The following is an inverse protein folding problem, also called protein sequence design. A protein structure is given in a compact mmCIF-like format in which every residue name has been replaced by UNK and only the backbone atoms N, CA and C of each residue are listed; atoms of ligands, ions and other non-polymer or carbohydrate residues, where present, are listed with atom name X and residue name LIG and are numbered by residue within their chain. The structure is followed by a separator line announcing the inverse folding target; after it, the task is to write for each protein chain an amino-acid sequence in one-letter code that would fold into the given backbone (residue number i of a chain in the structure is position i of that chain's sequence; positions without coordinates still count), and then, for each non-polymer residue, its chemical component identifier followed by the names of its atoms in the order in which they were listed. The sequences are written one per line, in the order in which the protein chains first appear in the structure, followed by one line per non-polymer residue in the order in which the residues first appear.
data_IF_859556133548
#
_entry.id   IF_859556133548
#
_cell.length_a   1.000
_cell.length_b   1.000
_cell.length_c   1.000
_cell.angle_alpha   90.00
_cell.angle_beta   90.00
_cell.angle_gamma   90.00
#
_symmetry.space_group_name_H-M   'P 1'
#
loop_
_entity.id
_entity.type
_entity.pdbx_description
1 polymer ?
#
# COMPACT_ATOMS: atom_id res chain seq x y z
N UNK A 1 -47.10 9.39 65.69
CA UNK A 1 -45.55 9.37 65.60
C UNK A 1 -44.73 8.65 64.26
N UNK A 2 -45.10 8.83 63.19
CA UNK A 2 -44.37 8.45 62.61
C UNK A 2 -44.32 9.47 60.92
N UNK A 3 -43.01 9.63 61.21
CA UNK A 3 -42.35 10.55 60.12
C UNK A 3 -42.34 9.47 58.76
N UNK A 4 -42.70 10.44 57.61
CA UNK A 4 -42.32 10.08 56.35
C UNK A 4 -41.35 10.83 55.55
N UNK A 5 -40.42 11.12 55.85
CA UNK A 5 -39.33 11.93 54.97
C UNK A 5 -39.81 11.63 53.46
N UNK A 6 -39.95 13.05 52.87
CA UNK A 6 -39.86 13.20 51.16
C UNK A 6 -38.51 13.53 50.94
N UNK A 7 -37.47 12.35 50.08
CA UNK A 7 -36.50 12.21 49.85
C UNK A 7 -36.46 13.19 48.26
N UNK A 8 -35.65 14.58 48.59
CA UNK A 8 -35.51 15.12 47.23
C UNK A 8 -34.23 14.39 46.88
N UNK A 9 -34.28 14.44 45.67
CA UNK A 9 -33.08 13.92 44.81
C UNK A 9 -32.48 14.94 44.09
N UNK A 10 -31.15 15.25 44.52
CA UNK A 10 -30.68 16.01 43.94
C UNK A 10 -29.55 16.24 42.55
N UNK A 11 -30.14 16.36 41.58
CA UNK A 11 -29.50 16.53 40.33
C UNK A 11 -28.39 17.37 40.96
N UNK A 12 -26.80 16.11 40.69
CA UNK A 12 -25.36 16.91 40.28
C UNK A 12 -25.62 16.74 38.99
N UNK A 13 -25.31 18.44 38.76
CA UNK A 13 -24.53 18.18 37.02
C UNK A 13 -23.27 18.23 36.69
N UNK A 14 -22.60 17.28 36.62
CA UNK A 14 -21.09 17.39 36.79
C UNK A 14 -21.11 17.84 35.05
N UNK A 15 -19.85 18.60 35.58
CA UNK A 15 -19.70 19.77 34.14
C UNK A 15 -18.35 18.94 33.64
N UNK A 16 -18.43 17.93 32.83
CA UNK A 16 -17.32 17.50 31.74
C UNK A 16 -16.67 18.58 31.30
N UNK A 17 -15.62 18.93 31.85
CA UNK A 17 -14.15 19.57 31.15
C UNK A 17 -14.52 19.20 29.89
N UNK A 18 -14.62 19.36 28.63
CA UNK A 18 -14.10 19.26 27.33
C UNK A 18 -12.20 19.28 27.42
N UNK A 19 -11.79 18.32 27.00
CA UNK A 19 -10.37 18.28 26.82
C UNK A 19 -10.82 18.89 25.74
N UNK A 20 -9.47 19.61 25.13
CA UNK A 20 -9.31 20.66 24.03
C UNK A 20 -9.05 18.98 23.26
N UNK A 21 -9.45 18.73 22.24
CA UNK A 21 -9.58 17.87 20.94
C UNK A 21 -8.50 18.88 20.37
N UNK A 22 -6.88 18.34 20.09
CA UNK A 22 -6.00 18.75 19.28
C UNK A 22 -6.85 19.04 17.93
N UNK A 23 -7.05 20.38 17.63
CA UNK A 23 -7.18 20.67 16.26
C UNK A 23 -6.72 19.80 15.02
N UNK A 24 -7.38 18.88 14.17
CA UNK A 24 -6.65 18.27 13.39
C UNK A 24 -6.48 19.27 12.25
N UNK A 25 -5.07 19.18 12.39
CA UNK A 25 -4.18 19.97 11.08
C UNK A 25 -5.02 19.35 9.59
N UNK A 26 -5.85 20.27 9.15
CA UNK A 26 -6.62 20.62 7.93
C UNK A 26 -5.62 19.48 6.88
N UNK A 27 -6.19 18.32 6.58
CA UNK A 27 -5.36 17.13 5.45
C UNK A 27 -6.04 18.15 4.20
N UNK A 28 -4.32 18.34 3.82
CA UNK A 28 -4.36 19.15 2.36
C UNK A 28 -5.08 18.41 1.19
N UNK A 29 -5.29 18.91 0.76
CA UNK A 29 -6.55 18.34 -0.91
C UNK A 29 -5.88 17.87 -1.50
N UNK A 30 -6.18 16.75 -2.53
CA UNK A 30 -5.09 16.03 -3.33
C UNK A 30 -5.28 17.11 -4.60
N UNK A 31 -3.80 16.58 -5.07
CA UNK A 31 -3.42 16.85 -6.62
C UNK A 31 -4.32 17.37 -7.53
N UNK A 32 -4.60 16.34 -8.05
CA UNK A 32 -5.54 16.39 -9.12
C UNK A 32 -6.96 17.36 -8.37
N UNK A 33 -7.19 17.59 -7.81
CA UNK A 33 -8.35 18.93 -6.96
C UNK A 33 -7.37 20.27 -6.88
N UNK A 34 -6.14 20.65 -6.60
CA UNK A 34 -5.69 21.31 -6.26
C UNK A 34 -4.74 21.97 -8.25
N UNK A 35 -4.33 21.17 -8.53
CA UNK A 35 -3.93 21.56 -9.73
C UNK A 35 -5.00 21.30 -10.82
N UNK A 36 -6.21 21.12 -10.79
CA UNK A 36 -7.26 20.99 -11.93
C UNK A 36 -7.17 22.01 -13.03
N UNK A 37 -6.96 23.56 -12.71
CA UNK A 37 -6.59 24.24 -13.46
C UNK A 37 -5.23 25.36 -13.56
N UNK A 38 -4.50 25.50 -14.77
CA UNK A 38 -3.71 26.05 -14.90
C UNK A 38 -2.91 26.98 -14.49
N UNK A 39 -3.68 27.63 -13.75
CA UNK A 39 -3.91 29.47 -13.55
C UNK A 39 -3.74 29.29 -11.77
N UNK A 40 -3.42 28.76 -11.29
CA UNK A 40 -3.10 28.56 -9.83
C UNK A 40 -2.01 29.08 -8.92
N UNK A 41 -1.98 30.05 -7.81
CA UNK A 41 -1.27 30.40 -7.52
C UNK A 41 0.03 29.72 -6.24
N UNK A 42 -0.38 28.35 -6.43
CA UNK A 42 0.13 27.57 -5.31
C UNK A 42 1.38 26.65 -6.61
N UNK A 43 2.72 26.79 -6.41
CA UNK A 43 3.79 25.98 -6.87
C UNK A 43 4.31 24.50 -6.47
N UNK A 44 3.80 23.86 -7.47
CA UNK A 44 4.65 22.28 -7.05
C UNK A 44 5.93 22.28 -6.79
N UNK A 45 5.76 21.66 -5.77
CA UNK A 45 7.30 20.85 -4.60
C UNK A 45 7.79 19.96 -5.82
N UNK A 46 9.08 20.19 -5.81
CA UNK A 46 9.94 18.90 -6.82
C UNK A 46 9.81 17.96 -6.20
N UNK A 47 9.91 17.28 -5.13
CA UNK A 47 10.06 16.09 -3.98
C UNK A 47 8.48 15.64 -4.02
N UNK A 48 7.98 16.59 -3.74
CA UNK A 48 5.93 16.24 -3.12
C UNK A 48 5.32 15.71 -4.36
N UNK A 49 5.47 16.72 -5.45
CA UNK A 49 4.73 16.46 -6.40
C UNK A 49 5.36 16.33 -7.95
N UNK A 50 6.09 16.82 -7.79
CA UNK A 50 6.86 16.49 -9.55
C UNK A 50 7.49 14.92 -9.42
N UNK A 51 8.54 14.30 -8.68
CA UNK A 51 9.15 13.24 -9.21
C UNK A 51 7.93 12.09 -8.37
N UNK A 52 7.21 12.50 -7.74
CA UNK A 52 6.32 10.61 -7.49
C UNK A 52 5.08 11.03 -9.30
N UNK A 53 4.85 12.00 -9.36
CA UNK A 53 3.99 12.32 -10.99
C UNK A 53 4.60 11.99 -12.17
N UNK A 54 6.32 12.03 -12.42
CA UNK A 54 6.88 11.42 -13.17
C UNK A 54 7.03 9.78 -13.20
N UNK A 55 6.81 8.94 -11.55
CA UNK A 55 6.89 7.95 -11.46
C UNK A 55 5.46 7.22 -11.37
N UNK A 56 4.60 7.89 -11.45
CA UNK A 56 2.83 7.50 -11.26
C UNK A 56 2.95 7.25 -12.96
N UNK A 57 3.65 8.48 -14.15
CA UNK A 57 3.41 8.34 -15.32
C UNK A 57 4.30 7.45 -16.08
N UNK A 58 5.19 6.71 -15.32
CA UNK A 58 6.43 5.72 -16.00
C UNK A 58 7.18 6.20 -16.26
N UNK A 59 7.68 7.63 -16.53
CA UNK A 59 9.30 8.21 -16.56
C UNK A 59 9.95 7.78 -16.57
N UNK A 60 10.17 7.34 -15.12
CA UNK A 60 11.23 7.07 -14.56
C UNK A 60 11.31 5.73 -13.61
N UNK A 61 10.72 4.69 -14.97
CA UNK A 61 10.59 3.19 -14.56
C UNK A 61 11.53 2.49 -15.40
N UNK A 62 11.89 1.78 -14.91
CA UNK A 62 12.93 0.37 -15.69
C UNK A 62 13.01 0.27 -16.92
N UNK A 63 11.77 0.65 -17.81
CA UNK A 63 11.82 0.32 -19.28
C UNK A 63 11.84 1.93 -19.93
N UNK A 64 12.37 2.93 -19.01
CA UNK A 64 12.04 4.26 -19.77
C UNK A 64 13.45 5.25 -19.13
N UNK A 65 12.90 6.36 -18.50
CA UNK A 65 14.45 7.62 -18.35
C UNK A 65 14.57 6.91 -17.11
N UNK A 66 14.35 5.96 -16.12
CA UNK A 66 14.91 5.16 -14.79
C UNK A 66 15.61 4.21 -14.78
N UNK A 67 15.95 3.21 -16.01
CA UNK A 67 16.79 2.50 -16.50
C UNK A 67 18.31 3.07 -16.09
N UNK A 68 19.21 2.32 -15.85
CA UNK A 68 20.89 2.30 -15.66
C UNK A 68 21.21 3.43 -16.70
N UNK A 69 20.82 3.10 -18.40
CA UNK A 69 21.54 3.98 -19.40
C UNK A 69 20.82 5.19 -19.36
N UNK A 70 19.40 5.36 -18.83
CA UNK A 70 17.89 6.45 -19.59
C UNK A 70 17.61 5.79 -20.42
N UNK A 71 17.04 6.89 -21.35
CA UNK A 71 16.44 6.81 -22.62
C UNK A 71 16.74 8.15 -23.40
N UNK A 72 17.08 8.17 -25.03
CA UNK A 72 17.20 8.94 -25.62
C UNK A 72 18.49 10.02 -25.10
N UNK A 73 19.72 9.51 -24.33
CA UNK A 73 20.58 10.54 -23.39
C UNK A 73 19.57 11.39 -22.66
N UNK A 74 18.50 10.80 -21.67
CA UNK A 74 17.84 11.19 -20.74
C UNK A 74 18.02 10.50 -19.92
N UNK A 75 18.43 10.82 -18.38
CA UNK A 75 18.37 9.88 -17.21
C UNK A 75 17.35 10.32 -15.99
N UNK A 76 16.83 9.49 -15.50
CA UNK A 76 16.41 9.68 -13.86
C UNK A 76 16.76 8.75 -13.19
N UNK A 77 16.57 8.45 -11.73
CA UNK A 77 16.52 7.40 -10.63
C UNK A 77 15.81 6.96 -11.20
N UNK A 78 15.66 5.52 -10.47
CA UNK A 78 15.07 4.20 -10.96
C UNK A 78 14.01 4.76 -9.23
N UNK A 79 12.45 5.14 -10.16
CA UNK A 79 11.42 5.86 -8.78
C UNK A 79 11.73 6.77 -8.32
N UNK A 80 12.69 7.19 -8.87
CA UNK A 80 12.66 8.91 -8.11
C UNK A 80 13.40 8.76 -6.60
N UNK A 81 14.25 8.24 -6.97
CA UNK A 81 14.97 7.80 -5.31
C UNK A 81 16.73 9.07 -5.17
N UNK A 82 16.44 9.80 -6.23
CA UNK A 82 17.72 10.82 -6.03
C UNK A 82 17.40 12.11 -6.64
N UNK A 83 16.89 13.22 -5.70
CA UNK A 83 16.45 14.22 -5.80
C UNK A 83 17.54 14.75 -6.94
N UNK A 84 18.28 14.85 -6.56
CA UNK A 84 19.23 15.86 -7.06
C UNK A 84 19.77 15.05 -8.88
N UNK A 85 19.62 14.33 -9.09
CA UNK A 85 19.87 13.19 -10.09
C UNK A 85 19.03 13.64 -11.35
N UNK A 86 17.68 13.85 -10.84
CA UNK A 86 16.65 13.69 -11.41
C UNK A 86 16.29 15.07 -11.79
N UNK A 87 16.59 16.35 -10.50
CA UNK A 87 16.41 17.32 -11.36
C UNK A 87 17.79 18.09 -12.20
N UNK A 88 19.28 17.61 -12.18
CA UNK A 88 20.05 17.95 -12.40
C UNK A 88 19.50 17.57 -14.43
N UNK A 89 18.86 15.98 -14.14
CA UNK A 89 18.57 15.54 -15.51
C UNK A 89 17.67 16.47 -16.39
N UNK A 90 16.38 16.91 -15.34
CA UNK A 90 15.53 17.59 -16.36
C UNK A 90 16.20 19.11 -16.78
N UNK A 91 16.68 19.83 -15.69
CA UNK A 91 17.02 21.26 -15.92
C UNK A 91 18.45 21.52 -16.36
N UNK A 92 19.41 21.01 -16.55
CA UNK A 92 21.10 21.34 -17.09
C UNK A 92 21.20 20.43 -18.01
N UNK A 93 20.68 20.04 -18.81
CA UNK A 93 20.89 19.40 -20.23
C UNK A 93 22.46 18.63 -20.05
N UNK A 94 23.50 18.34 -21.41
CA UNK A 94 24.61 17.47 -21.21
C UNK A 94 25.27 18.59 -22.22
N UNK A 95 25.85 19.25 -21.76
CA UNK A 95 26.20 20.62 -22.89
C UNK A 95 27.52 19.56 -23.44
N UNK A 96 28.41 19.26 -22.51
CA UNK A 96 29.34 18.16 -23.79
C UNK A 96 29.11 17.12 -24.59
N UNK A 97 27.72 16.72 -24.27
CA UNK A 97 27.21 16.10 -25.88
C UNK A 97 25.72 16.47 -26.33
N UNK A 98 26.24 18.17 -26.21
CA UNK A 98 24.72 18.87 -26.92
C UNK A 98 23.55 18.23 -26.86
N UNK A 99 23.35 18.10 -25.71
CA UNK A 99 21.98 17.68 -24.94
C UNK A 99 21.54 19.29 -24.34
N UNK A 100 20.18 19.54 -25.08
CA UNK A 100 19.91 20.63 -24.38
C UNK A 100 18.96 20.07 -23.32
N UNK A 101 18.53 21.26 -22.31
CA UNK A 101 17.66 21.08 -20.75
C UNK A 101 16.45 20.46 -21.62
N UNK A 102 15.61 19.72 -20.60
CA UNK A 102 14.20 19.19 -21.22
C UNK A 102 13.41 20.27 -20.29
N UNK A 103 13.72 21.60 -19.22
CA UNK A 103 12.79 22.27 -19.16
C UNK A 103 13.88 23.96 -19.31
N UNK A 104 12.74 24.40 -20.28
CA UNK A 104 12.97 25.68 -20.39
C UNK A 104 11.92 26.54 -19.61
N UNK A 105 12.96 27.10 -18.25
CA UNK A 105 11.94 28.11 -17.54
C UNK A 105 11.24 29.73 -18.05
N UNK A 106 11.94 29.69 -18.79
CA UNK A 106 11.26 31.19 -19.38
C UNK A 106 9.94 31.28 -21.04
N UNK A 107 9.70 29.74 -21.46
CA UNK A 107 9.10 28.81 -22.09
C UNK A 107 8.85 27.45 -21.82
N UNK A 108 7.98 27.60 -20.73
CA UNK A 108 7.28 26.38 -20.29
C UNK A 108 6.96 25.19 -20.90
N UNK A 109 5.97 25.83 -21.78
CA UNK A 109 4.78 25.06 -22.68
C UNK A 109 5.88 24.20 -23.99
N UNK A 110 7.04 25.12 -24.46
CA UNK A 110 7.96 24.48 -25.20
C UNK A 110 9.05 23.34 -24.29
N UNK A 111 9.26 22.80 -23.44
CA UNK A 111 9.74 22.31 -22.58
C UNK A 111 9.79 21.01 -23.17
N UNK A 112 10.66 20.48 -23.60
CA UNK A 112 11.04 18.90 -24.16
C UNK A 112 10.11 18.14 -22.95
N UNK A 113 10.25 18.06 -21.89
CA UNK A 113 9.57 17.38 -20.68
C UNK A 113 7.87 17.20 -20.75
N UNK A 114 7.42 18.43 -21.47
CA UNK A 114 5.89 18.74 -21.89
C UNK A 114 5.51 17.82 -22.67
N UNK A 115 6.22 18.42 -23.75
CA UNK A 115 5.95 17.85 -25.51
C UNK A 115 6.06 16.47 -25.48
N UNK A 116 7.20 15.75 -24.96
CA UNK A 116 7.19 14.42 -25.18
C UNK A 116 6.22 13.46 -24.19
N UNK A 117 6.11 14.10 -23.51
CA UNK A 117 4.64 13.67 -22.40
C UNK A 117 3.38 13.74 -23.28
N UNK A 118 3.36 14.58 -23.63
CA UNK A 118 1.62 14.96 -24.18
C UNK A 118 1.67 14.23 -25.30
N UNK A 119 2.71 14.26 -26.33
CA UNK A 119 3.32 13.42 -27.58
C UNK A 119 2.89 14.76 -28.58
N UNK A 120 3.02 15.73 -28.30
CA UNK A 120 3.26 16.85 -29.32
C UNK A 120 4.35 17.01 -29.96
N UNK A 121 5.27 15.65 -29.32
CA UNK A 121 6.75 16.20 -29.89
C UNK A 121 6.69 14.54 -30.37
N UNK A 122 7.42 13.44 -31.05
CA UNK A 122 7.65 11.71 -31.47
C UNK A 122 8.50 11.66 -30.14
N UNK A 123 7.62 10.81 -29.29
CA UNK A 123 8.40 10.29 -28.09
C UNK A 123 7.85 8.64 -28.27
N UNK A 124 8.87 7.50 -28.36
CA UNK A 124 8.75 6.56 -28.26
C UNK A 124 7.62 5.80 -27.17
N UNK A 125 8.30 6.48 -25.29
CA UNK A 125 7.32 6.27 -24.49
C UNK A 125 6.36 6.45 -24.72
N UNK A 126 5.46 6.67 -25.59
CA UNK A 126 3.91 7.68 -25.68
C UNK A 126 3.09 8.51 -25.29
N UNK A 127 2.03 8.36 -24.92
CA UNK A 127 1.61 9.58 -24.23
C UNK A 127 1.61 9.21 -23.16
N UNK A 128 1.99 9.92 -21.96
CA UNK A 128 1.94 9.81 -20.68
C UNK A 128 0.54 10.97 -19.76
N UNK A 129 0.82 12.36 -20.44
CA UNK A 129 -0.62 12.89 -20.30
C UNK A 129 -1.40 13.90 -21.28
N UNK A 130 -2.46 14.46 -20.85
CA UNK A 130 -2.85 15.28 -22.04
C UNK A 130 -2.23 16.69 -21.61
N UNK A 131 -2.31 17.45 -22.17
CA UNK A 131 -2.25 19.40 -22.18
C UNK A 131 -3.20 19.88 -21.11
N UNK A 132 -3.39 20.17 -20.79
CA UNK A 132 -3.82 21.05 -19.90
C UNK A 132 -4.74 20.33 -18.32
N UNK A 133 -4.64 19.09 -18.18
CA UNK A 133 -4.39 17.88 -17.54
C UNK A 133 -3.93 18.60 -16.56
N UNK A 134 -4.18 17.95 -14.62
CA UNK A 134 -3.74 18.14 -13.71
C UNK A 134 -2.05 18.12 -13.37
N UNK A 135 -1.75 16.49 -14.34
CA UNK A 135 -0.76 16.20 -14.44
C UNK A 135 0.36 17.31 -15.32
N UNK A 136 -0.18 17.75 -16.33
CA UNK A 136 0.18 19.00 -16.93
C UNK A 136 0.62 20.34 -16.21
N UNK A 137 -0.45 20.85 -15.30
CA UNK A 137 -0.42 21.42 -14.82
C UNK A 137 0.81 21.87 -13.83
N UNK A 138 1.14 20.66 -12.97
CA UNK A 138 1.81 20.46 -11.82
C UNK A 138 3.17 20.61 -12.62
N UNK A 139 3.41 20.01 -13.79
CA UNK A 139 4.83 19.74 -14.54
C UNK A 139 5.41 21.02 -14.77
N UNK A 140 4.14 21.84 -15.83
CA UNK A 140 3.85 23.20 -16.17
C UNK A 140 4.68 24.32 -14.85
N UNK A 141 3.29 24.22 -14.08
CA UNK A 141 3.58 25.47 -12.60
C UNK A 141 4.98 25.59 -12.07
N UNK A 142 5.49 23.84 -12.29
CA UNK A 142 6.36 23.90 -11.20
C UNK A 142 7.61 24.63 -12.59
N UNK A 143 7.87 24.13 -13.62
CA UNK A 143 8.94 24.93 -14.62
C UNK A 143 8.69 26.27 -14.98
N UNK A 144 7.52 27.16 -14.90
CA UNK A 144 7.11 28.26 -14.65
C UNK A 144 7.83 28.60 -13.34
N UNK A 145 7.43 28.41 -12.39
CA UNK A 145 8.45 28.83 -10.97
C UNK A 145 10.09 28.83 -10.89
N UNK A 146 10.26 28.14 -12.39
CA UNK A 146 12.01 28.61 -12.04
C UNK A 146 12.42 26.58 -11.61
N UNK A 147 11.53 26.11 -11.86
CA UNK A 147 12.09 24.53 -12.16
C UNK A 147 12.67 24.51 -10.76
N UNK A 148 12.53 25.03 -9.36
CA UNK A 148 13.15 24.58 -8.14
C UNK A 148 13.37 23.36 -7.59
N UNK A 149 14.54 23.22 -6.58
CA UNK A 149 15.11 21.59 -6.54
C UNK A 149 14.65 21.71 -4.95
N UNK A 150 14.62 20.70 -4.39
CA UNK A 150 14.46 20.34 -3.22
C UNK A 150 15.29 21.05 -1.82
N UNK A 151 14.95 21.95 -1.36
CA UNK A 151 15.63 22.55 -0.04
C UNK A 151 16.10 22.05 0.98
N UNK A 152 17.02 22.69 1.97
CA UNK A 152 17.43 22.08 3.15
C UNK A 152 15.97 22.62 3.98
N UNK A 153 15.06 23.34 3.78
CA UNK A 153 13.51 23.71 4.31
C UNK A 153 12.68 23.15 3.73
N UNK A 154 12.51 22.07 2.95
CA UNK A 154 11.73 21.13 2.25
C UNK A 154 11.03 19.86 3.47
N UNK A 155 10.37 20.39 4.08
CA UNK A 155 9.51 19.38 4.82
C UNK A 155 9.67 17.86 4.54
N UNK A 156 10.54 16.90 5.02
CA UNK A 156 10.95 15.77 4.66
C UNK A 156 10.01 14.59 4.98
N UNK A 157 9.85 13.32 3.92
CA UNK A 157 8.62 12.52 4.25
C UNK A 157 8.75 12.00 5.67
N UNK A 158 7.90 11.84 6.59
CA UNK A 158 8.18 10.83 7.75
C UNK A 158 7.33 8.87 7.47
N UNK A 159 5.66 9.62 6.70
CA UNK A 159 4.90 8.50 6.68
C UNK A 159 4.10 8.34 5.91
N UNK A 160 3.45 7.31 5.09
CA UNK A 160 2.57 6.92 3.95
C UNK A 160 1.45 5.89 4.87
N UNK A 161 0.14 6.78 5.01
CA UNK A 161 -0.93 6.22 5.80
C UNK A 161 -1.94 6.19 4.40
N UNK A 162 -2.79 4.66 4.41
CA UNK A 162 -3.42 4.26 3.59
C UNK A 162 -4.44 3.81 4.44
N UNK A 163 -5.47 4.08 3.85
CA UNK A 163 -6.95 3.46 4.42
C UNK A 163 -7.62 2.62 3.12
N UNK A 164 -8.36 1.76 3.13
CA UNK A 164 -8.40 1.17 4.23
C UNK A 164 -7.16 0.63 4.19
N UNK A 165 -6.97 -0.20 5.71
CA UNK A 165 -5.36 -0.77 5.87
C UNK A 165 -5.64 -2.32 5.25
N UNK A 166 -6.82 -3.07 5.32
CA UNK A 166 -7.35 -4.37 4.54
C UNK A 166 -8.88 -4.43 4.16
N UNK A 167 -8.89 -5.04 2.73
CA UNK A 167 -9.85 -5.01 1.87
C UNK A 167 -10.56 -6.40 2.20
N UNK A 168 -11.49 -6.48 2.52
CA UNK A 168 -12.16 -8.31 2.68
C UNK A 168 -13.17 -8.01 1.73
N UNK A 169 -13.85 -7.86 0.07
CA UNK A 169 -14.72 -8.14 -0.23
C UNK A 169 -15.40 -9.72 0.10
N UNK A 170 -17.10 -9.37 0.09
CA UNK A 170 -17.71 -10.21 -0.33
C UNK A 170 -18.35 -11.26 -1.15
N UNK A 171 -18.49 -10.21 -2.19
CA UNK A 171 -18.65 -10.84 -3.92
C UNK A 171 -17.81 -9.88 -4.80
N UNK A 172 -17.81 -10.59 -5.95
CA UNK A 172 -17.14 -10.11 -7.04
C UNK A 172 -17.65 -9.17 -7.71
N UNK A 173 -16.62 -8.02 -8.19
CA UNK A 173 -16.94 -6.76 -8.67
C UNK A 173 -17.18 -5.68 -7.76
N UNK A 174 -17.30 -5.87 -6.47
CA UNK A 174 -17.42 -5.02 -5.72
C UNK A 174 -16.17 -4.17 -5.40
N UNK A 175 -15.76 -2.97 -4.94
CA UNK A 175 -14.77 -1.86 -5.26
C UNK A 175 -14.69 -1.42 -4.06
N UNK A 176 -13.82 -0.98 -3.88
CA UNK A 176 -12.98 -0.31 -2.42
C UNK A 176 -12.09 0.85 -2.86
N UNK A 177 -12.63 2.37 -2.70
CA UNK A 177 -11.28 3.35 -3.09
C UNK A 177 -10.36 3.41 -1.71
N UNK A 178 -9.05 3.34 -2.31
CA UNK A 178 -7.91 3.63 -1.45
C UNK A 178 -8.09 5.18 -1.23
N UNK A 179 -7.63 5.63 0.32
CA UNK A 179 -6.40 6.75 -0.04
C UNK A 179 -5.74 7.01 0.79
N UNK A 180 -4.31 7.78 0.25
CA UNK A 180 -3.13 7.51 0.71
C UNK A 180 -2.61 8.97 1.48
N UNK A 181 -2.58 9.40 2.32
CA UNK A 181 -1.75 10.19 3.19
C UNK A 181 -0.69 10.45 3.36
N UNK A 182 0.16 11.07 2.83
CA UNK A 182 1.66 11.24 3.36
C UNK A 182 1.69 12.67 4.90
N UNK A 183 2.35 12.31 5.36
CA UNK A 183 2.69 12.60 6.67
C UNK A 183 4.28 13.29 6.65
N UNK A 184 3.85 14.52 6.65
CA UNK A 184 5.75 15.52 6.69
C UNK A 184 6.16 15.74 8.02
N UNK A 185 7.32 16.10 8.10
CA UNK A 185 8.54 16.46 9.23
C UNK A 185 8.11 17.66 9.85
N UNK A 186 7.21 18.70 9.41
CA UNK A 186 6.42 19.86 9.79
C UNK A 186 5.07 19.67 10.26
N UNK A 187 4.38 18.64 10.26
CA UNK A 187 2.85 17.77 10.78
C UNK A 187 2.36 18.25 9.64
N UNK A 188 2.40 18.78 8.79
CA UNK A 188 1.46 18.81 7.70
C UNK A 188 1.10 17.40 7.04
N UNK A 189 0.08 17.19 6.25
CA UNK A 189 -0.77 16.35 5.95
C UNK A 189 -1.16 16.47 4.39
N UNK A 190 -0.93 15.55 3.27
CA UNK A 190 -1.38 15.61 2.04
C UNK A 190 -2.26 14.31 1.60
N UNK A 191 -3.41 14.52 1.50
CA UNK A 191 -3.82 13.41 0.29
C UNK A 191 -3.44 13.09 -0.95
N UNK A 192 -2.20 12.52 -1.03
CA UNK A 192 -1.69 12.13 -2.07
C UNK A 192 -2.07 11.07 -2.87
N UNK A 193 -3.25 10.72 -2.85
CA UNK A 193 -3.70 9.09 -3.38
C UNK A 193 -3.67 9.41 -4.90
N UNK A 194 -3.78 10.26 -5.88
CA UNK A 194 -3.71 10.76 -7.02
C UNK A 194 -2.05 10.47 -7.72
N UNK A 195 -0.89 10.53 -6.99
CA UNK A 195 0.21 11.12 -6.64
C UNK A 195 1.15 9.61 -6.57
N UNK A 196 0.52 8.82 -6.21
CA UNK A 196 0.85 7.39 -5.45
C UNK A 196 1.01 6.37 -7.14
N UNK A 197 1.61 5.29 -6.94
CA UNK A 197 1.37 4.34 -8.33
C UNK A 197 1.19 2.94 -7.37
N UNK A 198 0.11 2.25 -7.92
CA UNK A 198 -0.36 1.11 -7.63
C UNK A 198 0.03 -0.02 -8.45
N UNK A 199 0.17 -0.95 -7.53
CA UNK A 199 -0.25 -2.53 -8.31
C UNK A 199 -0.63 -3.30 -7.52
N UNK A 200 -0.85 -4.62 -8.10
CA UNK A 200 -1.34 -6.16 -7.30
C UNK A 200 -0.46 -7.15 -7.71
N UNK A 201 -0.28 -7.38 -6.63
CA UNK A 201 0.66 -8.60 -6.71
C UNK A 201 -0.63 -9.97 -7.44
N UNK A 202 -1.50 -9.90 -7.48
CA UNK A 202 -2.24 -10.86 -8.56
C UNK A 202 -3.45 -9.76 -8.78
N UNK A 203 -3.55 -9.46 -9.96
CA UNK A 203 -4.83 -8.87 -10.61
C UNK A 203 -6.12 -9.56 -10.91
N UNK A 204 -6.29 -11.10 -11.13
CA UNK A 204 -6.96 -11.57 -11.07
C UNK A 204 -7.95 -11.67 -9.39
N UNK A 205 -7.26 -11.88 -8.07
CA UNK A 205 -8.17 -11.98 -7.19
C UNK A 205 -8.50 -10.34 -6.83
N UNK A 206 -7.70 -9.03 -7.35
CA UNK A 206 -8.19 -7.88 -7.13
C UNK A 206 -6.81 -6.81 -7.86
N UNK A 207 -7.87 -6.35 -8.65
CA UNK A 207 -7.56 -4.92 -9.74
C UNK A 207 -7.22 -3.83 -9.30
N UNK A 208 -6.35 -3.02 -9.38
CA UNK A 208 -6.79 -1.94 -8.87
C UNK A 208 -6.34 -0.77 -10.33
N UNK A 209 -7.11 0.51 -10.41
CA UNK A 209 -6.51 1.45 -11.58
C UNK A 209 -5.49 2.64 -10.83
N UNK A 210 -5.54 3.42 -11.59
CA UNK A 210 -4.62 4.36 -11.11
C UNK A 210 -5.04 5.73 -10.25
N UNK A 211 -6.46 5.25 -9.59
CA UNK A 211 -6.70 6.05 -9.09
C UNK A 211 -6.97 5.94 -7.46
N UNK A 212 -6.59 4.56 -7.56
CA UNK A 212 -6.68 3.72 -6.23
C UNK A 212 -8.14 2.76 -6.05
N UNK A 213 -9.05 3.04 -6.89
CA UNK A 213 -9.98 2.09 -7.08
C UNK A 213 -9.52 0.54 -7.46
N UNK A 214 -10.07 0.00 -6.45
CA UNK A 214 -9.58 -1.68 -6.01
C UNK A 214 -10.92 -2.25 -6.42
N UNK A 215 -10.75 -3.07 -7.33
CA UNK A 215 -12.12 -4.11 -7.64
C UNK A 215 -11.84 -5.44 -7.56
N UNK A 216 -12.71 -6.14 -7.06
CA UNK A 216 -13.00 -7.87 -6.59
C UNK A 216 -13.22 -8.49 -8.02
N UNK A 217 -11.62 -9.55 -7.79
CA UNK A 217 -12.09 -10.55 -8.65
C UNK A 217 -12.29 -11.83 -8.19
N UNK A 218 -11.60 -13.19 -8.55
CA UNK A 218 -12.12 -14.24 -8.12
C UNK A 218 -11.73 -14.19 -6.32
N UNK A 219 -11.84 -15.71 -6.06
CA UNK A 219 -11.71 -15.99 -4.80
C UNK A 219 -9.98 -16.27 -4.30
N UNK A 220 -9.68 -15.72 -3.02
CA UNK A 220 -8.11 -15.87 -2.62
C UNK A 220 -7.93 -14.10 -2.05
N UNK A 221 -6.73 -14.51 -1.83
CA UNK A 221 -5.45 -13.58 -1.11
C UNK A 221 -5.10 -12.57 -1.81
N UNK A 222 -4.50 -11.89 -1.51
CA UNK A 222 -3.56 -10.74 -2.42
C UNK A 222 -3.26 -9.67 -1.75
N UNK A 223 -2.20 -8.77 -2.39
CA UNK A 223 -1.76 -7.47 -1.80
C UNK A 223 -2.22 -6.42 -2.81
N UNK A 224 -2.54 -4.91 -2.72
CA UNK A 224 -2.47 -4.08 -3.06
C UNK A 224 -1.37 -3.38 -2.56
N UNK A 225 -0.28 -2.78 -3.69
CA UNK A 225 1.06 -2.13 -2.73
C UNK A 225 0.77 -0.91 -3.71
N UNK A 226 0.87 0.24 -2.46
CA UNK A 226 0.77 1.77 -2.84
C UNK A 226 2.54 2.24 -2.72
N UNK A 227 2.90 2.71 -3.17
CA UNK A 227 3.80 3.42 -3.61
C UNK A 227 3.93 5.06 -3.70
N UNK A 228 4.50 5.86 -2.27
CA UNK A 228 4.43 6.97 -2.55
C UNK A 228 5.86 8.00 -2.20
N UNK A 229 7.02 8.64 -2.39
CA UNK A 229 8.03 8.70 -1.99
C UNK A 229 8.72 7.59 -1.74
N UNK A 230 9.59 7.04 -0.50
CA UNK A 230 9.66 6.08 -0.22
C UNK A 230 8.77 5.47 0.93
N UNK A 231 7.67 5.79 1.41
CA UNK A 231 6.48 4.88 1.32
C UNK A 231 5.79 4.12 0.49
N UNK A 232 6.63 2.26 1.23
CA UNK A 232 5.64 0.98 0.68
C UNK A 232 4.82 0.86 1.47
N UNK A 233 3.42 0.52 1.28
CA UNK A 233 2.24 0.30 1.64
C UNK A 233 1.38 -1.39 1.45
N UNK A 234 2.19 -2.17 2.12
CA UNK A 234 0.94 -3.39 1.28
C UNK A 234 -0.37 -3.67 1.63
N UNK A 235 -1.40 -3.33 1.03
CA UNK A 235 -2.81 -3.39 1.31
C UNK A 235 -3.09 -4.93 1.33
N UNK A 236 -3.68 -6.18 2.38
CA UNK A 236 -4.05 -7.11 1.87
C UNK A 236 -5.49 -7.17 1.56
N UNK A 237 -5.67 -7.60 0.28
CA UNK A 237 -7.16 -7.28 -0.16
C UNK A 237 -7.23 -9.18 0.10
N UNK A 238 -8.87 -9.07 0.40
CA UNK A 238 -9.24 -11.17 0.68
C UNK A 238 -10.61 -10.89 0.01
N UNK A 239 -10.63 -12.16 -0.78
CA UNK A 239 -11.76 -12.55 -1.09
C UNK A 239 -12.40 -14.10 -0.72
N UNK A 240 -13.38 -14.44 0.24
CA UNK A 240 -13.12 -15.16 1.16
C UNK A 240 -13.49 -16.58 -0.24
N UNK A 241 -12.91 -17.76 0.00
CA UNK A 241 -13.58 -18.87 -0.74
C UNK A 241 -14.81 -19.76 -0.31
N UNK A 242 -15.46 -19.20 0.78
CA UNK A 242 -16.33 -19.72 1.05
C UNK A 242 -17.20 -18.89 1.85
N UNK A 243 -18.67 -18.74 2.52
CA UNK A 243 -19.28 -17.95 3.04
C UNK A 243 -19.34 -18.31 4.92
N UNK A 244 -18.46 -19.08 5.09
CA UNK A 244 -18.09 -18.98 6.24
C UNK A 244 -17.16 -18.26 6.93
N UNK A 245 -17.43 -16.86 6.97
CA UNK A 245 -16.52 -16.09 7.61
C UNK A 245 -17.30 -15.38 8.57
N UNK A 246 -16.59 -14.37 9.64
CA UNK A 246 -16.97 -13.48 10.54
C UNK A 246 -18.14 -14.63 11.52
N UNK A 247 -18.73 -14.71 11.99
CA UNK A 247 -19.89 -15.14 12.99
C UNK A 247 -20.76 -15.95 12.31
N UNK A 248 -20.40 -16.63 11.47
CA UNK A 248 -20.81 -17.69 10.39
C UNK A 248 -19.42 -18.68 10.42
N UNK A 249 -17.97 -17.98 11.25
CA UNK A 249 -17.13 -19.08 11.18
C UNK A 249 -17.25 -20.21 12.51
N UNK A 250 -16.99 -21.29 12.26
CA UNK A 250 -17.39 -22.41 13.48
C UNK A 250 -16.14 -21.87 14.42
N UNK A 251 -16.55 -22.52 16.05
CA UNK A 251 -15.30 -22.37 16.69
C UNK A 251 -14.49 -23.99 16.49
N UNK A 252 -13.60 -22.92 16.17
CA UNK A 252 -11.76 -24.23 16.36
C UNK A 252 -11.74 -23.41 17.08
N UNK A 253 -10.62 -25.07 17.82
CA UNK A 253 -9.40 -24.80 18.84
C UNK A 253 -7.93 -24.38 18.62
N UNK A 254 -7.25 -23.42 19.25
CA UNK A 254 -6.37 -23.11 19.51
C UNK A 254 -5.75 -22.93 20.70
N UNK A 255 -4.97 -24.03 20.50
CA UNK A 255 -4.42 -24.69 21.72
C UNK A 255 -2.90 -23.91 21.68
N UNK A 256 -2.34 -23.51 20.75
CA UNK A 256 -1.33 -22.27 20.90
C UNK A 256 -1.94 -20.76 20.14
N UNK A 257 -0.64 -19.76 20.49
CA UNK A 257 -0.48 -18.47 19.94
C UNK A 257 -0.69 -18.55 18.22
N UNK A 258 0.06 -19.42 17.82
CA UNK A 258 0.51 -19.30 16.15
C UNK A 258 -0.78 -20.32 15.81
N UNK A 259 -1.73 -20.96 16.11
CA UNK A 259 -2.93 -21.59 15.91
C UNK A 259 -4.23 -20.50 16.15
N UNK A 260 -4.16 -19.59 16.94
CA UNK A 260 -4.58 -18.15 16.92
C UNK A 260 -4.42 -17.29 15.99
N UNK A 261 -3.41 -17.24 15.20
CA UNK A 261 -3.25 -16.57 14.12
C UNK A 261 -3.35 -16.90 12.48
N UNK A 262 -3.26 -18.57 12.84
CA UNK A 262 -3.77 -19.25 11.89
C UNK A 262 -5.29 -19.29 11.29
N UNK A 263 -5.58 -19.74 12.21
CA UNK A 263 -7.50 -19.17 12.41
C UNK A 263 -8.15 -18.21 12.46
N UNK A 264 -7.16 -17.38 12.50
CA UNK A 264 -7.75 -15.44 12.41
C UNK A 264 -7.59 -15.37 10.80
N UNK A 265 -6.85 -15.86 10.28
CA UNK A 265 -6.18 -15.65 8.47
C UNK A 265 -7.15 -16.23 7.69
N UNK A 266 -7.64 -17.89 8.28
CA UNK A 266 -8.40 -18.87 7.32
C UNK A 266 -9.70 -18.34 7.62
N UNK A 267 -10.25 -17.94 9.09
CA UNK A 267 -11.64 -16.66 9.52
C UNK A 267 -11.72 -15.94 8.18
N UNK A 268 -11.14 -15.29 8.13
CA UNK A 268 -10.78 -14.33 6.63
C UNK A 268 -10.99 -14.40 5.10
N UNK A 269 -10.55 -15.89 5.08
CA UNK A 269 -10.14 -16.51 3.72
C UNK A 269 -11.78 -17.18 3.74
N UNK A 270 -12.20 -17.71 4.90
CA UNK A 270 -13.26 -18.50 4.85
C UNK A 270 -13.22 -19.57 4.57
N UNK A 271 -11.91 -20.23 4.84
CA UNK A 271 -11.34 -21.95 4.93
C UNK A 271 -11.69 -22.34 6.90
N UNK A 272 -11.92 -23.60 6.19
CA UNK A 272 -12.36 -24.40 7.94
C UNK A 272 -11.25 -25.32 7.59
N UNK A 273 -10.16 -25.42 8.70
CA UNK A 273 -9.75 -26.35 8.86
C UNK A 273 -10.23 -27.64 8.61
N UNK A 274 -9.45 -28.48 8.20
CA UNK A 274 -9.84 -30.02 8.62
C UNK A 274 -10.25 -30.63 10.28
N UNK A 275 -10.54 -31.81 10.42
CA UNK A 275 -10.93 -32.24 11.87
C UNK A 275 -9.54 -33.05 11.79
N UNK A 276 -9.29 -33.15 13.19
CA UNK A 276 -7.71 -33.51 14.04
C UNK A 276 -7.67 -34.86 13.07
N UNK A 277 -7.06 -35.29 12.42
CA UNK A 277 -6.97 -36.70 12.32
C UNK A 277 -6.48 -38.25 13.43
N UNK A 278 -6.82 -39.42 12.92
CA UNK A 278 -6.32 -40.13 13.82
C UNK A 278 -5.40 -40.58 14.26
N UNK A 279 -4.42 -41.24 14.83
CA UNK A 279 -3.01 -41.96 15.73
C UNK A 279 -2.85 -42.34 14.46
N UNK A 280 -3.53 -43.15 13.54
CA UNK A 280 -2.50 -43.90 12.40
C UNK A 280 -2.13 -42.97 10.98
N UNK A 281 -3.14 -42.41 11.26
CA UNK A 281 -3.04 -40.86 9.95
C UNK A 281 -2.11 -40.04 10.51
N UNK A 282 -1.78 -39.48 11.90
CA UNK A 282 -1.03 -38.76 12.41
C UNK A 282 0.49 -39.21 12.43
N UNK A 283 0.70 -40.37 12.81
CA UNK A 283 1.63 -41.45 12.77
C UNK A 283 2.50 -41.39 11.06
N UNK A 284 1.40 -41.75 10.40
CA UNK A 284 2.25 -41.74 8.88
C UNK A 284 2.30 -40.77 8.27
N UNK A 285 1.77 -39.37 8.38
CA UNK A 285 2.38 -38.05 8.01
C UNK A 285 3.31 -37.27 8.70
N UNK A 286 3.29 -37.90 10.44
CA UNK A 286 4.54 -37.10 10.84
C UNK A 286 5.71 -37.84 10.54
N UNK A 287 5.67 -39.32 10.34
CA UNK A 287 7.51 -39.99 9.74
C UNK A 287 7.11 -39.07 8.42
N UNK A 288 6.08 -39.35 7.66
CA UNK A 288 6.84 -38.76 6.23
C UNK A 288 7.50 -37.42 6.24
N UNK A 289 6.86 -36.67 6.75
CA UNK A 289 7.12 -34.97 6.68
C UNK A 289 8.34 -34.86 7.57
N UNK A 290 8.51 -35.37 8.43
CA UNK A 290 10.00 -35.53 9.49
C UNK A 290 10.99 -36.37 8.95
N UNK A 291 10.86 -37.11 8.86
CA UNK A 291 12.28 -38.51 8.28
C UNK A 291 12.19 -38.75 6.99
N UNK A 292 10.82 -38.61 6.01
CA UNK A 292 10.81 -38.69 4.81
C UNK A 292 10.44 -40.24 4.79
N UNK A 293 10.24 -40.82 5.80
CA UNK A 293 9.78 -42.19 5.85
C UNK A 293 8.82 -42.79 6.39
N UNK A 294 8.17 -44.06 5.92
CA UNK A 294 6.99 -44.52 6.83
C UNK A 294 7.10 -45.44 8.11
N UNK A 295 6.79 -45.41 9.31
CA UNK A 295 7.09 -45.92 10.17
C UNK A 295 7.01 -47.47 9.99
N UNK A 296 7.73 -48.74 10.89
CA UNK A 296 7.89 -49.45 10.61
C UNK A 296 6.38 -50.29 11.09
N UNK A 297 6.10 -51.70 10.71
CA UNK A 297 4.97 -51.85 11.41
C UNK A 297 4.69 -52.04 12.95
N UNK A 298 5.91 -52.73 13.96
CA UNK A 298 5.68 -52.83 14.87
C UNK A 298 5.57 -51.12 15.37
N UNK A 299 5.90 -50.35 14.95
CA UNK A 299 6.43 -48.86 15.72
C UNK A 299 4.67 -48.73 15.68
N UNK A 300 3.92 -48.83 14.05
CA UNK A 300 2.41 -48.61 14.50
C UNK A 300 1.43 -49.71 15.15
N UNK A 301 2.09 -50.76 15.51
CA UNK A 301 1.19 -51.18 16.94
C UNK A 301 1.62 -50.36 18.31
N UNK A 302 2.70 -50.02 18.31
CA UNK A 302 2.87 -49.85 19.59
C UNK A 302 2.52 -48.44 20.00
N UNK A 303 2.49 -47.74 19.02
CA UNK A 303 1.84 -46.43 18.83
C UNK A 303 0.64 -46.01 19.04
N UNK A 304 0.14 -47.13 18.25
CA UNK A 304 -1.73 -47.26 18.33
C UNK A 304 -1.91 -47.95 19.64
N UNK A 305 -1.26 -48.89 20.55
CA UNK A 305 -1.77 -49.41 21.69
C UNK A 305 -1.16 -48.74 22.82
N UNK A 306 -0.71 -47.48 22.63
CA UNK A 306 -0.38 -46.40 23.48
C UNK A 306 -1.24 -45.63 24.00
N UNK A 307 -1.67 -45.77 25.49
CA UNK A 307 -3.05 -44.73 26.16
C UNK A 307 -2.52 -43.41 26.66
N UNK A 308 -1.03 -42.79 26.27
CA UNK A 308 -0.52 -41.94 27.06
C UNK A 308 -1.18 -40.58 26.14
N UNK A 309 -1.42 -39.73 26.83
CA UNK A 309 -2.18 -38.71 26.02
C UNK A 309 -1.49 -38.06 25.34
N UNK A 310 0.13 -37.58 25.78
CA UNK A 310 0.82 -37.03 25.10
C UNK A 310 1.60 -37.71 24.31
N UNK A 311 1.51 -38.97 23.82
CA UNK A 311 1.81 -39.47 23.01
C UNK A 311 2.47 -38.90 21.68
N UNK A 312 1.36 -38.35 21.06
CA UNK A 312 2.04 -37.55 19.94
C UNK A 312 3.16 -36.30 19.65
N UNK A 313 2.93 -35.51 21.14
CA UNK A 313 3.91 -34.65 21.12
C UNK A 313 5.96 -35.90 21.27
N UNK A 314 5.31 -36.85 22.64
CA UNK A 314 6.31 -37.71 22.24
C UNK A 314 6.98 -38.46 21.33
N UNK A 315 6.09 -38.98 20.41
CA UNK A 315 6.71 -39.07 19.12
C UNK A 315 7.51 -38.18 17.97
N UNK A 316 6.78 -36.86 18.43
CA UNK A 316 7.65 -35.54 17.51
C UNK A 316 8.74 -35.56 17.46
N UNK A 317 8.92 -35.83 19.34
CA UNK A 317 10.10 -35.43 19.55
C UNK A 317 11.37 -36.22 19.30
N UNK A 318 10.74 -37.79 19.09
CA UNK A 318 11.59 -38.85 18.85
C UNK A 318 11.77 -38.92 17.33
N UNK A 319 11.11 -38.33 16.57
CA UNK A 319 11.42 -38.04 15.07
C UNK A 319 11.91 -36.97 14.87
N UNK A 320 12.09 -36.19 15.43
CA UNK A 320 13.42 -34.93 15.13
C UNK A 320 14.60 -35.22 15.79
N UNK A 321 14.59 -36.23 16.50
CA UNK A 321 16.09 -36.65 17.37
C UNK A 321 16.59 -37.22 16.21
#
# INVERSE_FOLDING_TARGET
MTQRSRFWMALAAGAASLGSVAMADDIIAPANQRFANKDVSEVPNFQQHVVPLLSRLGCNGRACHGSFQGQGGFRLSLFGYDFKLDHEGLVKGDKDKDREPRVLVEEPEESLALLKATQEMPHRGGKRMDVDSWQYNIFRNWIKDGAKTVSEETPKFVKLEVTPKEIQFGKSSEQAQLKAIAIWSDGSQEDVTPLCRFNSNDDLIAAIDANGLVKSGEVGDTHVVVNYDQGVVPIPVIRPVTDKTGDKYPKVDTPTKIDELVVQKLRKLGIVPSEVCDDHEFLRRASLDLTGTLPAPQEVVDFLSNPDSDKRAKKIDELLE
#
